data_IF_906504767792
#
_entry.id   IF_906504767792
#
_cell.length_a   1.000
_cell.length_b   1.000
_cell.length_c   1.000
_cell.angle_alpha   90.00
_cell.angle_beta   90.00
_cell.angle_gamma   90.00
#
_symmetry.space_group_name_H-M   'P 1'
#
loop_
_entity.id
_entity.type
_entity.pdbx_description
1 polymer ?
#
# COMPACT_ATOMS: atom_id res chain seq x y z
N UNK A 1 -10.75 3.33 -2.28
CA UNK A 1 -9.85 3.88 -2.64
C UNK A 1 -8.21 3.52 -1.32
N UNK A 2 -7.39 2.71 -1.67
CA UNK A 2 -6.67 2.24 -0.71
C UNK A 2 -5.22 3.24 -0.52
N UNK A 3 -4.82 3.53 0.90
CA UNK A 3 -3.66 4.36 0.65
C UNK A 3 -2.92 3.73 1.65
N UNK A 4 -1.68 3.99 1.81
CA UNK A 4 -0.88 3.48 2.42
C UNK A 4 0.48 4.68 3.19
N UNK A 5 1.24 4.45 4.31
CA UNK A 5 2.10 6.20 3.94
C UNK A 5 3.60 5.26 3.15
N UNK A 6 3.84 6.90 2.61
CA UNK A 6 4.66 6.54 1.61
C UNK A 6 5.95 5.97 1.84
N UNK A 7 6.62 6.14 3.36
CA UNK A 7 7.50 5.80 3.74
C UNK A 7 7.61 3.86 3.76
N UNK A 8 6.19 2.96 3.61
CA UNK A 8 6.02 1.91 3.57
C UNK A 8 6.58 1.58 2.09
N UNK A 9 5.06 2.11 1.14
CA UNK A 9 4.96 1.68 0.05
C UNK A 9 5.97 2.35 -1.38
N UNK A 10 7.40 3.26 -0.78
CA UNK A 10 8.23 3.24 -1.62
C UNK A 10 9.67 2.62 -1.84
N UNK A 11 9.97 2.44 -0.58
CA UNK A 11 11.41 1.78 -1.20
C UNK A 11 10.70 0.16 -0.87
N UNK A 12 9.33 -0.48 -0.77
CA UNK A 12 9.12 -1.47 -1.26
C UNK A 12 8.74 -1.68 -3.13
N UNK A 13 8.39 -0.47 -3.13
CA UNK A 13 8.10 -0.30 -4.69
C UNK A 13 9.94 -0.27 -5.52
N UNK A 14 10.72 0.42 -4.56
CA UNK A 14 11.92 0.48 -4.86
C UNK A 14 12.70 -0.66 -5.31
N UNK A 15 12.35 -1.59 -4.04
CA UNK A 15 13.13 -2.82 -3.93
C UNK A 15 12.62 -3.90 -4.92
N UNK A 16 10.89 -3.76 -5.56
CA UNK A 16 10.75 -4.98 -6.37
C UNK A 16 11.06 -4.16 -7.79
N UNK A 17 11.20 -2.88 -8.08
CA UNK A 17 10.88 -2.90 -9.43
C UNK A 17 13.03 -2.93 -9.90
N UNK A 18 13.52 -2.33 -8.73
CA UNK A 18 15.49 -1.86 -9.04
C UNK A 18 15.75 -3.61 -9.36
N UNK A 19 15.35 -4.92 -8.68
CA UNK A 19 15.72 -5.85 -9.03
C UNK A 19 15.03 -6.79 -10.44
N UNK A 20 14.25 -6.07 -10.29
CA UNK A 20 13.29 -6.49 -12.20
C UNK A 20 13.55 -6.05 -13.19
N UNK A 21 13.75 -4.64 -13.42
CA UNK A 21 14.36 -3.76 -14.43
C UNK A 21 15.60 -3.59 -14.11
N UNK A 22 16.60 -3.76 -15.34
CA UNK A 22 17.95 -3.09 -15.31
C UNK A 22 18.26 -2.14 -15.69
N UNK A 23 17.38 -1.26 -16.17
CA UNK A 23 16.97 -0.02 -16.47
C UNK A 23 15.56 0.96 -15.48
N UNK A 24 15.82 1.13 -14.73
CA UNK A 24 14.44 1.76 -13.77
C UNK A 24 14.90 3.11 -14.03
N UNK A 25 13.59 3.92 -15.04
CA UNK A 25 13.27 5.68 -14.67
C UNK A 25 12.88 5.60 -13.71
N UNK A 26 12.80 7.25 -12.98
CA UNK A 26 12.57 7.31 -11.63
C UNK A 26 11.10 7.37 -11.88
N UNK A 27 10.50 7.78 -13.06
CA UNK A 27 8.75 7.49 -13.64
C UNK A 27 8.75 6.13 -12.95
N UNK A 28 8.72 5.28 -13.08
CA UNK A 28 7.98 3.54 -13.10
C UNK A 28 8.17 3.15 -11.53
N UNK A 29 8.88 4.17 -10.72
CA UNK A 29 8.63 4.00 -9.28
C UNK A 29 7.37 4.80 -9.11
N UNK A 30 7.41 5.96 -9.34
CA UNK A 30 6.65 7.01 -9.12
C UNK A 30 5.30 7.06 -9.47
N UNK A 31 4.74 6.32 -10.59
CA UNK A 31 3.40 6.10 -10.99
C UNK A 31 3.08 5.28 -9.97
N UNK A 32 3.09 4.16 -8.95
CA UNK A 32 2.24 3.22 -8.16
C UNK A 32 2.75 4.16 -7.07
N UNK A 33 3.54 5.32 -6.39
CA UNK A 33 3.76 5.50 -5.48
C UNK A 33 3.11 7.20 -5.14
N UNK A 34 2.90 7.76 -5.89
CA UNK A 34 2.97 9.54 -5.78
C UNK A 34 1.43 9.94 -5.42
N UNK A 35 0.37 8.74 -5.36
CA UNK A 35 -0.69 9.51 -4.53
C UNK A 35 -2.11 10.80 -5.75
N UNK A 36 -0.99 11.29 -6.63
CA UNK A 36 -1.42 12.60 -7.15
C UNK A 36 -2.58 11.68 -7.64
N UNK A 37 -2.66 10.81 -8.67
CA UNK A 37 -3.63 10.38 -9.24
C UNK A 37 -4.87 9.56 -8.44
N UNK A 38 -4.47 9.24 -7.14
CA UNK A 38 -5.11 8.80 -5.89
C UNK A 38 -6.19 10.55 -6.08
N UNK A 39 -5.53 11.77 -5.60
CA UNK A 39 -6.16 13.16 -5.33
C UNK A 39 -7.10 13.50 -6.11
N UNK A 40 -6.80 13.37 -7.34
CA UNK A 40 -7.45 13.55 -8.76
C UNK A 40 -8.62 12.93 -9.08
N UNK A 41 -8.72 11.62 -8.41
CA UNK A 41 -9.43 10.64 -9.06
C UNK A 41 -11.12 10.85 -7.73
N UNK A 42 -10.13 11.25 -6.29
CA UNK A 42 -11.09 11.33 -5.06
C UNK A 42 -11.68 12.70 -5.74
N UNK A 43 -11.23 13.63 -5.92
CA UNK A 43 -11.89 15.69 -6.25
C UNK A 43 -12.12 14.93 -7.31
N UNK A 44 -12.47 14.03 -8.29
CA UNK A 44 -13.36 14.32 -9.51
C UNK A 44 -14.67 13.34 -9.12
N UNK A 45 -14.82 12.50 -7.70
CA UNK A 45 -15.84 11.80 -7.51
C UNK A 45 -16.43 12.97 -7.10
N UNK A 46 -15.97 13.54 -5.90
CA UNK A 46 -16.45 14.54 -4.84
C UNK A 46 -17.13 15.61 -5.62
N UNK A 47 -16.63 15.84 -6.56
CA UNK A 47 -17.32 16.60 -7.17
C UNK A 47 -18.29 16.83 -8.64
N UNK A 48 -18.58 15.50 -8.33
CA UNK A 48 -20.00 15.14 -9.21
C UNK A 48 -20.83 14.08 -7.75
N UNK A 49 -21.00 14.50 -6.58
CA UNK A 49 -21.38 13.99 -5.58
C UNK A 49 -21.26 13.05 -4.58
N UNK A 50 -20.53 12.05 -4.73
CA UNK A 50 -19.99 10.91 -4.72
C UNK A 50 -18.56 10.92 -3.66
N UNK A 51 -19.14 10.47 -2.50
CA UNK A 51 -17.80 10.32 -1.88
C UNK A 51 -16.87 8.98 -1.73
N UNK A 52 -16.49 8.99 -2.79
CA UNK A 52 -15.65 7.78 -2.42
C UNK A 52 -14.72 7.25 -0.62
N UNK A 53 -14.83 5.60 -0.48
CA UNK A 53 -14.39 5.60 0.64
C UNK A 53 -12.65 5.49 0.42
N UNK A 54 -12.15 6.08 1.36
CA UNK A 54 -10.80 6.12 1.86
C UNK A 54 -9.89 5.26 2.66
N UNK A 55 -9.50 3.82 2.31
CA UNK A 55 -8.93 3.14 3.87
C UNK A 55 -7.66 2.76 3.14
N UNK A 56 -7.23 3.45 4.81
CA UNK A 56 -5.99 3.06 5.42
C UNK A 56 -5.43 1.41 5.33
N UNK A 57 -4.39 1.36 4.89
CA UNK A 57 -3.61 0.13 4.53
C UNK A 57 -3.41 -0.60 6.47
N UNK A 58 -2.93 0.13 7.16
CA UNK A 58 -2.52 -0.23 8.46
C UNK A 58 -4.28 -0.70 9.11
N UNK A 59 -5.52 -0.20 9.14
CA UNK A 59 -6.46 -0.08 9.32
C UNK A 59 -6.94 -1.65 9.31
N UNK A 60 -7.26 -2.10 7.99
CA UNK A 60 -7.82 -3.18 7.54
C UNK A 60 -7.26 -4.21 7.52
N UNK A 61 -5.63 -4.13 7.65
CA UNK A 61 -5.12 -4.93 7.78
C UNK A 61 -4.77 -6.01 8.93
N UNK A 62 -5.24 -5.69 9.99
CA UNK A 62 -5.48 -5.70 11.80
C UNK A 62 -6.60 -6.03 12.11
N UNK A 63 -7.46 -5.37 11.69
CA UNK A 63 -9.19 -5.34 12.32
C UNK A 63 -10.31 -6.00 11.37
N UNK A 64 -10.85 -7.01 11.82
CA UNK A 64 -11.71 -7.52 10.81
C UNK A 64 -12.91 -6.52 11.04
N UNK A 65 -13.08 -6.03 12.56
CA UNK A 65 -14.20 -4.93 12.57
C UNK A 65 -14.30 -3.94 11.75
N UNK A 66 -12.68 -3.40 11.60
CA UNK A 66 -12.89 -2.25 10.36
C UNK A 66 -12.95 -3.00 8.77
N UNK A 67 -12.52 -4.38 8.33
CA UNK A 67 -13.06 -4.73 7.63
C UNK A 67 -14.58 -4.96 6.80
N UNK A 68 -14.99 -5.32 8.26
CA UNK A 68 -16.79 -5.48 8.09
C UNK A 68 -17.26 -4.22 7.53
N UNK A 69 -16.86 -3.02 8.47
CA UNK A 69 -17.46 -1.84 8.50
C UNK A 69 -17.16 -0.84 6.92
N UNK A 70 -15.85 -0.98 6.26
CA UNK A 70 -15.04 -1.32 5.06
C UNK A 70 -16.67 -1.67 3.73
N UNK A 71 -16.76 -3.00 4.30
CA UNK A 71 -17.69 -3.84 3.32
C UNK A 71 -18.69 -2.93 3.49
N UNK A 72 -19.85 -2.73 4.66
CA UNK A 72 -20.65 -1.99 4.88
C UNK A 72 -20.59 -0.87 4.00
N UNK A 73 -19.95 0.33 4.31
CA UNK A 73 -19.56 1.37 3.60
C UNK A 73 -19.67 1.42 2.27
N UNK A 74 -18.80 0.20 1.58
CA UNK A 74 -18.97 0.06 0.38
C UNK A 74 -20.41 -0.45 -0.37
N UNK A 75 -21.54 -0.83 0.54
CA UNK A 75 -22.25 -1.61 -0.12
C UNK A 75 -22.56 -2.87 0.03
N UNK A 76 -21.58 -3.75 0.84
CA UNK A 76 -21.27 -5.29 0.36
C UNK A 76 -21.99 -5.44 2.13
N UNK A 77 -21.97 -6.70 1.86
CA UNK A 77 -22.63 -7.66 2.81
C UNK A 77 -21.28 -7.93 3.81
N UNK A 78 -21.64 -6.84 4.80
CA UNK A 78 -20.38 -7.09 5.92
C UNK A 78 -20.17 -8.89 6.98
N UNK A 79 -21.53 -9.16 7.06
CA UNK A 79 -21.26 -10.51 6.83
C UNK A 79 -20.80 -11.95 6.88
N UNK A 80 -20.79 -11.55 5.78
CA UNK A 80 -19.85 -12.20 4.62
C UNK A 80 -18.29 -12.26 3.97
N UNK A 81 -17.79 -10.76 5.15
CA UNK A 81 -16.32 -10.48 5.02
C UNK A 81 -15.75 -12.35 5.82
N UNK A 82 -14.62 -12.47 4.85
CA UNK A 82 -14.06 -13.63 4.98
C UNK A 82 -12.52 -13.29 5.53
N UNK A 83 -11.93 -13.59 7.00
CA UNK A 83 -10.57 -12.96 7.50
C UNK A 83 -9.61 -14.43 7.61
N UNK A 84 -9.51 -15.85 7.06
CA UNK A 84 -8.95 -16.96 6.81
C UNK A 84 -9.11 -17.39 5.30
N UNK A 85 -8.05 -18.01 4.55
CA UNK A 85 -8.32 -18.44 3.04
C UNK A 85 -7.23 -18.96 3.07
N UNK A 86 -7.09 -20.42 2.34
CA UNK A 86 -5.87 -21.10 1.57
C UNK A 86 -4.44 -19.86 1.30
N UNK A 87 -3.79 -20.77 1.84
CA UNK A 87 -2.23 -20.19 1.11
C UNK A 87 -2.26 -20.84 -0.67
N UNK A 88 -1.63 -19.74 -1.58
CA UNK A 88 -1.68 -20.22 -2.99
C UNK A 88 -0.63 -21.53 -2.86
N UNK A 89 -1.04 -22.51 -3.87
CA UNK A 89 -0.07 -23.77 -3.82
C UNK A 89 1.23 -23.34 -4.96
N UNK A 90 2.05 -24.17 -4.61
CA UNK A 90 2.71 -23.82 -5.30
C UNK A 90 3.21 -24.21 -6.86
N UNK A 91 1.62 -24.78 -7.27
CA UNK A 91 2.09 -25.12 -8.75
C UNK A 91 0.87 -24.32 -8.79
N UNK A 92 0.31 -23.52 -8.21
CA UNK A 92 -0.38 -21.90 -8.88
C UNK A 92 0.59 -20.92 -8.71
N UNK A 93 1.57 -20.86 -7.85
CA UNK A 93 2.21 -19.76 -7.87
C UNK A 93 3.16 -19.91 -9.00
N UNK A 94 4.13 -21.19 -9.46
CA UNK A 94 4.67 -20.99 -10.72
C UNK A 94 3.88 -21.03 -11.77
N UNK A 95 3.05 -20.64 -11.71
CA UNK A 95 1.99 -20.68 -12.94
C UNK A 95 1.81 -19.33 -12.98
N UNK A 96 1.96 -18.44 -11.85
CA UNK A 96 1.26 -16.62 -12.32
C UNK A 96 2.59 -16.54 -13.02
N UNK A 97 2.65 -14.68 -12.72
CA UNK A 97 3.77 -13.80 -13.59
C UNK A 97 5.01 -13.59 -12.45
N UNK A 98 6.07 -14.10 -12.41
CA UNK A 98 7.09 -14.11 -11.15
C UNK A 98 6.92 -12.76 -10.12
N UNK A 99 7.02 -11.48 -11.01
CA UNK A 99 7.01 -10.16 -10.56
C UNK A 99 5.57 -10.25 -9.67
N UNK A 100 4.63 -10.86 -9.97
CA UNK A 100 3.26 -10.90 -9.12
C UNK A 100 3.52 -11.78 -7.54
N UNK A 101 4.26 -13.04 -8.22
CA UNK A 101 4.73 -13.73 -6.73
C UNK A 101 5.63 -13.17 -6.25
N UNK A 102 6.36 -12.17 -6.37
CA UNK A 102 7.85 -11.83 -5.84
C UNK A 102 6.70 -10.34 -5.09
N UNK A 103 5.75 -10.07 -5.72
CA UNK A 103 5.07 -8.50 -5.07
C UNK A 103 4.30 -8.96 -4.02
N UNK A 104 3.89 -10.05 -4.19
CA UNK A 104 2.29 -10.50 -3.23
C UNK A 104 2.73 -11.93 -2.23
N UNK A 105 4.27 -11.89 -2.08
CA UNK A 105 4.87 -12.93 -0.90
C UNK A 105 3.91 -13.42 0.23
N UNK A 106 3.97 -11.61 0.93
CA UNK A 106 2.69 -11.68 2.56
C UNK A 106 1.47 -11.90 1.68
N UNK A 107 0.72 -12.32 0.83
CA UNK A 107 -0.65 -12.51 1.00
C UNK A 107 -0.73 -13.74 0.37
N UNK A 108 0.43 -14.21 -0.51
CA UNK A 108 0.16 -15.83 -1.62
C UNK A 108 0.30 -16.81 -0.36
N UNK A 109 1.51 -16.43 0.64
CA UNK A 109 1.56 -17.35 1.72
C UNK A 109 1.32 -17.09 2.67
N UNK A 110 -0.26 -16.28 2.77
CA UNK A 110 -1.17 -15.77 4.45
C UNK A 110 -1.74 -17.21 4.32
N UNK A 111 -2.38 -16.97 5.49
CA UNK A 111 -4.10 -18.27 5.22
C UNK A 111 -4.98 -17.16 6.25
N UNK A 112 -4.59 -16.01 6.31
CA UNK A 112 -5.56 -15.13 6.76
C UNK A 112 -4.90 -13.61 7.17
N UNK A 113 -5.36 -12.21 8.05
CA UNK A 113 -4.77 -11.20 8.41
C UNK A 113 -3.55 -11.53 9.16
N UNK A 114 -2.49 -10.58 8.69
CA UNK A 114 -1.31 -10.55 9.27
C UNK A 114 -0.65 -9.69 10.60
N UNK A 115 -1.19 -9.84 11.68
CA UNK A 115 -1.05 -8.69 12.23
C UNK A 115 0.24 -8.23 12.78
N UNK A 116 1.25 -8.97 12.24
CA UNK A 116 3.19 -8.56 12.68
C UNK A 116 3.23 -7.87 11.13
N UNK A 117 2.54 -6.80 9.90
CA UNK A 117 3.02 -6.54 9.51
C UNK A 117 2.09 -5.35 9.48
N UNK A 118 1.51 -4.82 10.07
CA UNK A 118 1.14 -3.41 10.55
C UNK A 118 1.99 -2.62 11.23
N UNK A 119 2.27 -1.73 10.96
CA UNK A 119 3.50 -0.92 11.69
C UNK A 119 2.51 0.61 12.06
N UNK A 120 3.72 1.18 12.70
CA UNK A 120 2.66 2.40 13.65
C UNK A 120 3.51 3.46 12.39
N UNK A 121 3.10 4.71 12.36
CA UNK A 121 3.65 5.89 12.19
C UNK A 121 5.11 5.74 11.80
N UNK A 122 5.29 6.08 10.44
CA UNK A 122 6.89 6.01 10.86
C UNK A 122 7.83 7.38 11.54
N UNK A 123 9.08 6.84 12.08
CA UNK A 123 10.37 7.89 12.22
C UNK A 123 10.62 7.76 10.97
N UNK A 124 10.79 9.03 10.03
CA UNK A 124 11.32 9.31 9.10
C UNK A 124 13.07 9.41 9.26
N UNK A 125 13.61 9.18 9.84
CA UNK A 125 15.37 9.86 10.51
C UNK A 125 15.28 7.77 10.56
N UNK A 126 14.64 7.21 11.48
CA UNK A 126 15.32 6.05 11.51
C UNK A 126 14.77 5.12 9.74
N UNK A 127 13.77 5.21 9.42
CA UNK A 127 13.49 4.67 7.84
C UNK A 127 14.76 4.96 6.78
N UNK A 128 15.07 5.96 6.86
CA UNK A 128 15.87 6.86 6.18
C UNK A 128 17.18 6.37 6.69
N UNK A 129 17.83 5.49 7.66
CA UNK A 129 19.04 5.03 8.14
C UNK A 129 18.62 3.08 7.18
N UNK A 130 17.74 2.65 7.56
CA UNK A 130 17.07 1.40 6.97
C UNK A 130 17.38 1.34 5.60
N UNK A 131 16.87 2.65 4.77
CA UNK A 131 17.11 2.52 3.72
C UNK A 131 18.52 2.28 2.88
N UNK A 132 19.47 3.60 3.83
CA UNK A 132 20.78 4.09 3.47
C UNK A 132 21.42 2.46 3.56
N UNK A 133 21.29 1.41 4.76
CA UNK A 133 21.67 0.17 5.05
C UNK A 133 21.27 -1.02 3.95
N UNK A 134 20.17 -0.98 3.34
CA UNK A 134 19.71 -1.62 2.00
C UNK A 134 19.74 -1.13 1.03
N UNK A 135 19.75 0.45 0.60
CA UNK A 135 19.77 0.06 -0.97
C UNK A 135 20.99 1.35 -1.20
N UNK A 136 22.08 1.77 -0.11
CA UNK A 136 22.81 2.87 -0.07
C UNK A 136 22.81 4.20 -0.09
N UNK A 137 23.44 4.64 0.01
CA UNK A 137 23.16 6.55 0.04
C UNK A 137 22.16 6.83 -1.27
N UNK A 138 22.76 6.61 -2.48
CA UNK A 138 22.13 6.81 -3.82
C UNK A 138 20.74 6.38 -3.57
N UNK A 139 20.17 4.98 -3.32
CA UNK A 139 18.89 5.10 -3.49
C UNK A 139 18.19 5.29 -2.09
N UNK A 140 18.88 5.60 -1.32
CA UNK A 140 17.79 6.24 0.01
C UNK A 140 17.61 7.59 0.05
N UNK A 141 18.39 8.20 -0.86
CA UNK A 141 18.19 9.66 -1.02
C UNK A 141 17.27 9.58 -2.38
N UNK A 142 16.81 8.75 -3.41
CA UNK A 142 15.61 8.72 -4.33
C UNK A 142 14.70 8.65 -3.63
N UNK A 143 14.45 7.50 -2.81
CA UNK A 143 13.39 7.16 -1.62
C UNK A 143 12.80 8.22 -1.15
N UNK A 144 14.15 8.94 -0.54
CA UNK A 144 13.53 9.92 0.71
C UNK A 144 12.97 11.18 -0.74
N UNK A 145 13.09 11.44 -1.59
CA UNK A 145 12.89 12.04 -2.59
C UNK A 145 11.17 12.12 -3.05
N UNK A 146 11.14 10.82 -3.24
CA UNK A 146 9.94 9.64 -3.69
C UNK A 146 8.67 10.10 -2.10
N UNK A 147 8.76 10.01 -1.34
CA UNK A 147 8.17 10.17 -0.19
C UNK A 147 7.70 11.48 0.13
N UNK A 148 8.98 12.14 0.27
CA UNK A 148 8.81 13.25 0.11
C UNK A 148 7.57 14.21 -0.65
N UNK A 149 7.83 13.83 -2.05
CA UNK A 149 6.97 14.16 -2.73
C UNK A 149 5.53 13.65 -3.08
N UNK A 150 5.37 12.62 -2.25
CA UNK A 150 4.21 11.96 -2.61
C UNK A 150 3.30 12.06 -1.31
N UNK A 151 3.79 12.24 -0.06
CA UNK A 151 3.48 13.05 1.27
C UNK A 151 2.31 13.66 1.70
N UNK A 152 2.37 15.12 0.20
CA UNK A 152 1.11 15.65 0.41
C UNK A 152 -0.08 15.40 -0.19
N UNK A 153 -0.19 14.52 -0.71
CA UNK A 153 -1.26 13.81 -1.29
C UNK A 153 -1.78 12.83 -0.13
N UNK A 154 -0.88 11.85 -0.09
CA UNK A 154 -1.00 10.76 1.35
C UNK A 154 -1.77 11.69 2.52
N UNK A 155 -1.30 13.16 2.98
CA UNK A 155 -2.31 13.35 3.87
C UNK A 155 -3.32 14.40 3.45
N UNK A 156 -3.95 14.68 2.71
CA UNK A 156 -4.65 14.70 2.28
C UNK A 156 -5.64 13.99 1.90
N UNK A 157 -5.24 12.46 1.44
CA UNK A 157 -6.28 11.50 1.37
C UNK A 157 -6.61 10.96 3.27
N UNK A 158 -5.61 10.83 3.50
CA UNK A 158 -4.96 10.19 5.00
C UNK A 158 -6.24 11.51 5.98
N UNK A 159 -6.66 12.70 5.92
CA UNK A 159 -7.55 13.31 6.34
C UNK A 159 -8.94 12.89 6.01
N UNK A 160 -9.05 12.48 5.26
CA UNK A 160 -10.62 11.88 4.42
C UNK A 160 -10.77 10.76 4.71
N UNK A 161 -9.80 9.74 5.45
CA UNK A 161 -9.17 8.17 5.61
C UNK A 161 -10.73 7.98 6.46
N UNK A 162 -11.53 6.75 6.08
CA UNK A 162 -12.65 6.01 7.00
C UNK A 162 -11.89 5.77 8.40
N UNK A 163 -13.16 5.68 9.12
CA UNK A 163 -12.87 5.76 10.85
C UNK A 163 -14.13 4.89 11.05
N UNK A 164 -13.70 4.18 12.32
CA UNK A 164 -14.55 3.22 12.59
C UNK A 164 -15.44 4.13 13.61
N UNK A 165 -16.81 4.08 13.75
CA UNK A 165 -18.08 4.69 14.42
C UNK A 165 -18.10 5.30 15.45
#
# INVERSE_FOLDING_TARGET
MTIRHPAFVVPAAYDALSNSEKSGNISNYLIPTNYSWQTQLYNFYVANGITPVVAEAEDYMSSPEFVRHLASEAGLDASTCLFEWDAMSEDDQAAQHPMYVKLQQTLINSTGLVPGKVKGAPVLEDEERKWREKFGVEGAVSIKEMVEWAMPDYEYLRDRKLRLP
#
